data_IF_529721140072
#
_entry.id   IF_529721140072
#
_cell.length_a   1.000
_cell.length_b   1.000
_cell.length_c   1.000
_cell.angle_alpha   90.00
_cell.angle_beta   90.00
_cell.angle_gamma   90.00
#
_symmetry.space_group_name_H-M   'P 1'
#
loop_
_entity.id
_entity.type
_entity.pdbx_description
1 polymer ?
#
# COMPACT_ATOMS: atom_id res chain seq x y z
N UNK A 1 37.25 11.13 -2.71
CA UNK A 1 37.49 13.32 -2.33
C UNK A 1 35.97 14.08 -3.11
N UNK A 2 35.71 13.72 -4.62
CA UNK A 2 34.57 14.33 -5.27
C UNK A 2 33.36 13.78 -4.43
N UNK A 3 33.27 13.06 -4.09
CA UNK A 3 31.71 12.64 -3.63
C UNK A 3 31.02 13.14 -1.91
N UNK A 4 32.47 12.84 -1.20
CA UNK A 4 32.75 13.83 -0.33
C UNK A 4 32.59 15.33 -0.42
N UNK A 5 33.11 15.93 -1.27
CA UNK A 5 32.76 17.41 -1.47
C UNK A 5 31.28 17.53 -1.75
N UNK A 6 30.54 16.81 -3.02
CA UNK A 6 29.71 17.00 -3.16
C UNK A 6 28.23 16.85 -2.08
N UNK A 7 28.71 15.90 -1.24
CA UNK A 7 28.29 15.34 -0.04
C UNK A 7 27.71 16.65 0.92
N UNK A 8 29.26 17.53 1.16
CA UNK A 8 29.10 18.75 1.83
C UNK A 8 28.81 20.06 1.40
N UNK A 9 28.77 20.04 -0.21
CA UNK A 9 27.98 20.87 -0.76
C UNK A 9 26.30 20.81 -0.63
N UNK A 10 26.28 19.54 -0.75
CA UNK A 10 24.71 19.53 -0.81
C UNK A 10 23.78 19.52 0.52
N UNK A 11 24.48 19.63 1.32
CA UNK A 11 24.37 19.82 2.95
C UNK A 11 24.06 21.27 3.55
N UNK A 12 25.37 21.94 3.04
CA UNK A 12 25.50 23.25 2.94
C UNK A 12 24.24 24.38 2.01
N UNK A 13 23.70 23.35 0.94
CA UNK A 13 22.73 24.21 0.24
C UNK A 13 21.66 23.67 0.65
N UNK A 14 21.48 22.75 1.35
CA UNK A 14 20.28 21.84 1.90
C UNK A 14 19.67 21.14 0.78
N UNK A 15 20.30 20.66 -0.22
CA UNK A 15 19.73 20.22 -1.96
C UNK A 15 19.35 18.62 -0.92
N UNK A 16 20.18 18.05 -0.13
CA UNK A 16 20.04 16.50 0.21
C UNK A 16 18.40 16.56 0.86
N UNK A 17 17.99 17.38 1.31
CA UNK A 17 16.32 17.04 1.87
C UNK A 17 15.50 17.14 0.74
N UNK A 18 16.01 17.26 -0.58
CA UNK A 18 14.51 17.12 -1.70
C UNK A 18 15.34 15.75 -2.66
N UNK A 19 15.80 14.96 -2.21
CA UNK A 19 16.61 14.28 -2.93
C UNK A 19 15.28 13.08 -2.72
N UNK A 20 14.84 12.62 -3.78
CA UNK A 20 13.34 11.77 -4.11
C UNK A 20 13.92 10.38 -3.12
N UNK A 21 15.37 9.87 -4.13
CA UNK A 21 15.26 8.28 -3.58
C UNK A 21 15.91 8.44 -1.94
N UNK A 22 16.62 8.92 -1.38
CA UNK A 22 16.55 9.15 0.28
C UNK A 22 15.58 9.54 0.49
N UNK A 23 14.66 10.23 0.67
CA UNK A 23 13.14 10.60 0.86
C UNK A 23 12.31 9.10 0.69
N UNK A 24 12.30 8.23 -0.57
CA UNK A 24 11.79 7.69 -0.49
C UNK A 24 12.00 6.30 0.41
N UNK A 25 13.73 5.89 0.53
CA UNK A 25 14.24 5.29 1.50
C UNK A 25 13.92 5.39 3.02
N UNK A 26 14.05 6.48 3.50
CA UNK A 26 13.53 7.21 4.60
C UNK A 26 12.30 6.79 4.92
N UNK A 27 11.36 7.08 3.87
CA UNK A 27 9.80 6.55 4.06
C UNK A 27 9.76 5.41 4.50
N UNK A 28 10.14 4.42 3.18
CA UNK A 28 10.03 3.32 3.68
C UNK A 28 10.36 2.78 4.83
N UNK A 29 11.92 2.78 4.71
CA UNK A 29 12.51 2.30 6.63
C UNK A 29 11.68 2.77 7.75
N UNK A 30 11.09 3.88 7.71
CA UNK A 30 10.28 4.23 8.86
C UNK A 30 9.10 3.74 8.79
N UNK A 31 8.25 3.21 7.51
CA UNK A 31 7.20 2.41 7.78
C UNK A 31 7.47 1.33 8.21
N UNK A 32 8.71 0.30 7.78
CA UNK A 32 8.84 -0.87 7.84
C UNK A 32 8.83 -0.90 9.54
N UNK A 33 9.88 -0.09 10.26
CA UNK A 33 10.10 -0.30 11.81
C UNK A 33 9.07 0.32 11.94
N UNK A 34 7.81 0.76 12.09
CA UNK A 34 6.69 1.35 12.94
C UNK A 34 5.84 -0.03 12.84
N UNK A 35 5.37 -0.44 11.30
CA UNK A 35 4.55 -1.54 11.27
C UNK A 35 5.34 -2.81 11.60
N UNK A 36 6.59 -3.14 11.97
CA UNK A 36 6.70 -4.23 12.64
C UNK A 36 6.45 -4.29 14.07
N UNK A 37 6.23 -3.02 14.82
CA UNK A 37 6.10 -2.45 16.27
C UNK A 37 4.70 -2.06 16.76
N UNK A 38 4.13 -1.72 15.49
CA UNK A 38 2.83 -1.03 15.90
C UNK A 38 1.79 -2.10 14.62
N UNK A 39 0.97 -2.84 15.08
CA UNK A 39 0.19 -3.56 14.00
C UNK A 39 -0.82 -2.21 13.52
N UNK A 40 -0.94 -2.14 12.31
CA UNK A 40 -1.96 -0.90 11.45
C UNK A 40 -1.28 0.07 11.58
N UNK A 41 0.07 0.61 11.80
CA UNK A 41 0.55 1.68 11.61
C UNK A 41 0.41 2.17 10.32
N UNK A 42 -0.27 3.37 10.20
CA UNK A 42 -0.70 3.99 8.64
C UNK A 42 0.53 4.78 7.98
N UNK A 43 0.41 4.76 6.72
CA UNK A 43 0.86 5.11 5.76
C UNK A 43 0.87 7.09 6.40
N UNK A 44 -0.17 7.64 6.65
CA UNK A 44 -0.13 8.98 7.20
C UNK A 44 0.55 9.23 8.34
N UNK A 45 0.52 8.26 9.29
CA UNK A 45 1.27 8.49 10.60
C UNK A 45 3.10 8.47 10.46
N UNK A 46 3.23 7.97 9.02
CA UNK A 46 4.75 7.64 8.79
C UNK A 46 4.75 9.35 8.04
N UNK A 47 4.16 9.21 7.22
CA UNK A 47 3.73 11.12 6.97
C UNK A 47 4.31 11.89 7.82
N UNK A 48 3.58 12.05 8.80
CA UNK A 48 3.72 13.13 9.80
C UNK A 48 5.29 12.87 10.31
N UNK A 49 5.61 11.48 10.52
CA UNK A 49 6.90 11.14 11.56
C UNK A 49 8.12 11.81 10.79
N UNK A 50 7.96 11.83 9.23
CA UNK A 50 9.16 11.99 8.42
C UNK A 50 8.91 13.41 7.83
N UNK A 51 7.98 14.11 8.48
CA UNK A 51 7.63 15.95 8.44
C UNK A 51 8.37 16.18 9.78
N UNK A 52 7.92 15.81 10.71
CA UNK A 52 8.61 15.85 12.19
C UNK A 52 10.06 16.25 12.04
N UNK A 53 10.63 14.89 11.13
CA UNK A 53 12.61 14.55 10.88
C UNK A 53 12.83 15.91 10.30
N UNK A 54 12.29 16.24 9.20
CA UNK A 54 12.78 17.53 8.79
C UNK A 54 12.94 18.66 9.41
N UNK A 55 11.50 18.64 10.49
CA UNK A 55 11.72 20.29 10.69
C UNK A 55 12.40 20.11 12.13
N UNK A 56 12.67 18.80 13.19
CA UNK A 56 13.45 18.86 13.85
C UNK A 56 14.75 18.29 14.35
N UNK A 57 15.14 17.44 12.98
CA UNK A 57 16.16 16.90 13.04
C UNK A 57 17.40 17.91 12.07
N UNK A 58 16.44 18.36 10.75
CA UNK A 58 17.26 18.15 9.37
C UNK A 58 17.51 20.06 9.73
N UNK A 59 16.47 20.52 10.00
CA UNK A 59 16.11 22.27 9.92
C UNK A 59 17.15 22.71 10.96
N UNK A 60 16.77 22.64 11.97
CA UNK A 60 17.90 22.08 13.26
C UNK A 60 19.36 21.57 13.41
N UNK A 61 19.70 20.89 12.65
CA UNK A 61 21.04 20.10 12.46
C UNK A 61 21.36 21.15 11.50
N UNK A 62 20.92 21.19 10.38
CA UNK A 62 21.65 22.53 8.96
C UNK A 62 21.47 23.95 9.98
N UNK A 63 20.83 24.36 10.74
CA UNK A 63 20.99 25.90 10.73
C UNK A 63 22.16 25.78 11.61
N UNK A 64 22.20 24.67 13.00
CA UNK A 64 23.46 24.66 14.15
C UNK A 64 24.40 24.57 13.08
N UNK A 65 24.66 23.32 12.46
CA UNK A 65 26.35 23.52 11.92
C UNK A 65 26.85 24.71 11.15
N UNK A 66 25.58 25.40 10.64
CA UNK A 66 25.85 26.85 9.14
C UNK A 66 26.07 27.58 10.17
N UNK A 67 25.59 28.30 11.32
CA UNK A 67 25.45 29.41 12.55
C UNK A 67 25.70 29.14 13.61
N UNK A 68 25.90 27.48 14.65
CA UNK A 68 26.08 27.27 16.04
C UNK A 68 27.31 27.19 16.10
N UNK A 69 28.00 26.39 15.12
CA UNK A 69 29.85 25.52 14.82
C UNK A 69 30.23 27.12 14.87
N UNK A 70 30.23 28.11 13.63
CA UNK A 70 31.19 29.30 13.58
C UNK A 70 30.92 30.07 15.01
N UNK A 71 29.67 30.42 15.33
CA UNK A 71 29.45 31.30 16.73
C UNK A 71 30.21 30.84 17.82
N UNK A 72 29.83 29.33 17.93
CA UNK A 72 30.67 28.93 19.27
C UNK A 72 32.14 28.89 18.83
N UNK A 73 33.02 28.56 17.97
CA UNK A 73 34.25 28.73 17.41
C UNK A 73 34.72 30.30 17.44
N UNK A 74 34.31 31.51 17.38
CA UNK A 74 34.57 32.83 17.63
C UNK A 74 33.88 32.73 18.92
N UNK A 75 33.49 31.98 20.15
CA UNK A 75 33.50 32.25 20.97
C UNK A 75 34.51 32.16 21.46
N UNK A 76 35.27 30.76 21.46
CA UNK A 76 36.34 30.23 22.02
C UNK A 76 37.63 31.40 21.60
N UNK A 77 37.70 31.92 20.64
CA UNK A 77 38.79 32.08 20.17
C UNK A 77 38.82 33.88 20.57
N UNK A 78 37.53 34.45 21.03
CA UNK A 78 37.99 35.32 21.86
C UNK A 78 38.57 35.99 23.18
N UNK A 79 39.45 36.77 23.30
CA UNK A 79 40.33 37.15 24.58
C UNK A 79 39.76 37.07 25.66
N UNK A 80 38.63 38.37 25.22
CA UNK A 80 37.67 38.29 26.45
C UNK A 80 35.87 38.09 25.74
N UNK A 81 35.32 37.77 26.90
CA UNK A 81 34.32 37.15 26.70
C UNK A 81 33.18 38.60 27.37
N UNK A 82 32.67 39.06 26.70
CA UNK A 82 31.66 40.32 26.93
C UNK A 82 29.87 39.61 26.55
N UNK A 83 29.01 40.48 27.63
CA UNK A 83 27.82 40.14 27.21
C UNK A 83 27.25 40.92 26.29
N UNK A 84 27.90 41.85 25.72
CA UNK A 84 27.62 42.79 24.71
C UNK A 84 27.67 41.17 23.46
N UNK A 85 28.46 40.47 23.17
CA UNK A 85 29.12 39.57 22.26
C UNK A 85 27.75 38.57 21.90
N UNK A 86 26.97 38.18 23.36
CA UNK A 86 26.23 37.22 23.16
C UNK A 86 24.86 37.99 22.55
N UNK A 87 24.77 38.97 23.18
CA UNK A 87 23.68 39.72 22.57
C UNK A 87 23.66 39.64 20.93
N UNK A 88 25.02 40.05 20.72
CA UNK A 88 24.75 40.29 19.33
C UNK A 88 24.69 38.93 18.49
N UNK A 89 25.03 37.80 18.95
CA UNK A 89 25.13 36.58 18.48
C UNK A 89 23.72 36.24 18.43
N UNK A 90 22.99 36.39 19.62
CA UNK A 90 21.19 36.06 19.55
C UNK A 90 21.01 36.73 18.21
N UNK A 91 21.13 38.43 18.30
CA UNK A 91 20.29 38.83 17.21
C UNK A 91 21.01 38.31 15.82
N UNK A 92 22.04 37.92 15.58
CA UNK A 92 22.20 37.80 14.44
C UNK A 92 21.76 36.32 14.02
N UNK A 93 22.05 35.29 15.20
CA UNK A 93 21.16 33.95 15.02
C UNK A 93 19.65 34.49 14.55
N UNK A 94 19.08 35.28 15.20
CA UNK A 94 17.80 35.34 15.30
C UNK A 94 17.25 36.18 13.31
N UNK A 95 18.35 36.67 12.88
CA UNK A 95 18.27 37.66 11.55
C UNK A 95 18.32 36.26 10.83
N UNK A 96 19.67 35.31 11.11
CA UNK A 96 19.91 34.36 9.99
C UNK A 96 19.01 33.30 10.11
N UNK A 97 18.19 32.51 11.07
CA UNK A 97 17.14 31.67 11.32
C UNK A 97 16.16 32.46 10.63
N UNK A 98 15.69 33.34 10.72
CA UNK A 98 14.49 34.05 9.64
C UNK A 98 14.43 33.74 8.39
N UNK A 99 15.85 34.54 7.95
CA UNK A 99 16.04 34.31 6.96
C UNK A 99 15.83 32.79 5.84
N UNK A 100 16.94 32.36 6.20
CA UNK A 100 16.95 30.84 6.22
C UNK A 100 15.44 30.48 6.27
N UNK A 101 14.94 30.57 7.05
CA UNK A 101 12.95 29.92 7.17
C UNK A 101 12.44 30.68 6.02
N UNK A 102 12.42 31.77 5.57
CA UNK A 102 11.48 32.29 4.59
C UNK A 102 11.90 32.27 3.30
N UNK A 103 13.46 31.76 3.07
CA UNK A 103 13.91 31.76 1.26
C UNK A 103 14.48 30.50 1.18
N UNK A 104 14.66 29.68 2.42
CA UNK A 104 15.29 28.14 1.70
C UNK A 104 13.86 27.35 2.31
N UNK A 105 13.61 27.03 4.27
CA UNK A 105 13.26 26.18 4.44
C UNK A 105 11.68 25.78 4.34
N UNK A 106 10.80 27.06 4.20
CA UNK A 106 9.54 26.92 3.95
C UNK A 106 9.22 27.12 2.50
N UNK A 107 10.38 27.59 1.41
CA UNK A 107 9.90 27.37 -0.13
C UNK A 107 10.69 26.15 -0.59
N UNK A 108 11.36 25.55 -0.04
CA UNK A 108 11.73 24.05 0.09
C UNK A 108 10.81 23.01 0.57
N UNK A 109 10.47 23.40 1.68
CA UNK A 109 9.10 22.14 2.22
C UNK A 109 8.14 22.07 1.68
N UNK A 110 7.45 23.56 1.50
CA UNK A 110 5.95 23.41 0.48
C UNK A 110 6.49 23.22 -0.83
N UNK A 111 6.99 23.86 -1.30
CA UNK A 111 7.41 23.66 -3.18
C UNK A 111 7.83 22.38 -3.94
N UNK A 112 9.18 21.63 -2.62
CA UNK A 112 9.87 20.40 -3.08
C UNK A 112 9.14 19.12 -2.19
N UNK A 113 9.87 19.20 -0.96
CA UNK A 113 9.75 18.04 -0.02
C UNK A 113 8.33 17.23 0.43
N UNK A 114 7.24 18.68 1.04
CA UNK A 114 5.89 18.19 1.08
C UNK A 114 5.25 17.23 -0.17
N UNK A 115 5.19 18.15 -1.72
CA UNK A 115 4.62 17.23 -2.88
C UNK A 115 5.30 15.87 -3.04
N UNK A 116 6.60 15.96 -2.61
CA UNK A 116 7.57 14.59 -3.57
C UNK A 116 6.97 13.48 -1.87
N UNK A 117 7.33 13.44 -0.94
CA UNK A 117 6.82 13.21 0.36
C UNK A 117 4.84 12.17 0.20
N UNK A 118 4.08 13.07 -0.70
CA UNK A 118 2.40 12.88 -0.52
C UNK A 118 2.71 11.67 -1.85
N UNK A 119 3.45 12.14 -3.21
CA UNK A 119 3.85 11.27 -4.37
C UNK A 119 4.26 9.77 -3.55
N UNK A 120 5.30 9.41 -2.73
CA UNK A 120 6.13 8.74 -2.37
C UNK A 120 5.02 7.75 -1.61
N UNK A 121 4.48 8.54 -0.62
CA UNK A 121 2.96 8.11 -0.10
C UNK A 121 2.17 7.17 -1.04
N UNK A 122 1.53 8.21 -1.76
CA UNK A 122 0.42 7.38 -2.97
C UNK A 122 1.05 6.10 -3.87
N UNK A 123 2.73 6.33 -4.06
CA UNK A 123 2.91 5.55 -4.94
C UNK A 123 3.17 4.13 -4.02
N UNK A 124 3.16 4.41 -2.87
CA UNK A 124 3.20 3.06 -1.39
C UNK A 124 1.83 2.03 -1.43
N UNK A 125 0.67 3.35 -1.65
CA UNK A 125 -0.41 2.47 -1.43
C UNK A 125 -0.75 2.08 -2.67
N UNK A 126 -0.19 2.56 -3.85
CA UNK A 126 -0.92 1.98 -4.88
C UNK A 126 -0.49 0.79 -4.82
N UNK A 127 1.20 0.41 -4.63
CA UNK A 127 1.72 -0.30 -4.92
C UNK A 127 1.13 -1.82 -3.89
N UNK A 128 0.81 -1.11 -2.63
CA UNK A 128 -0.06 -2.46 -1.86
C UNK A 128 -0.98 -2.73 -2.62
N UNK A 129 -2.56 -1.71 -3.37
CA UNK A 129 -3.41 -2.23 -3.58
C UNK A 129 -3.26 -2.82 -5.08
N UNK A 130 -2.21 -2.66 -5.77
CA UNK A 130 -1.78 -3.38 -7.20
C UNK A 130 -1.45 -4.92 -6.58
N UNK A 131 -0.47 -5.45 -5.08
CA UNK A 131 -0.59 -6.81 -4.91
C UNK A 131 -1.60 -7.03 -4.94
N UNK A 132 -2.54 -6.74 -4.15
CA UNK A 132 -3.65 -7.10 -3.46
C UNK A 132 -4.86 -7.45 -4.65
N UNK A 133 -4.82 -6.81 -6.08
CA UNK A 133 -5.87 -6.89 -7.23
C UNK A 133 -4.96 -8.41 -8.17
N UNK A 134 -3.47 -8.20 -7.67
CA UNK A 134 -2.77 -9.47 -8.72
C UNK A 134 -3.10 -10.44 -8.04
N UNK A 135 -2.93 -10.89 -6.55
CA UNK A 135 -4.01 -11.84 -5.78
C UNK A 135 -5.43 -12.21 -6.13
N UNK A 136 -6.36 -11.06 -5.95
CA UNK A 136 -7.57 -11.01 -6.81
C UNK A 136 -7.60 -11.59 -8.04
N UNK A 137 -7.02 -11.32 -9.38
CA UNK A 137 -6.42 -11.73 -10.62
C UNK A 137 -6.32 -13.25 -10.59
N UNK A 138 -5.28 -13.75 -10.01
CA UNK A 138 -5.18 -14.98 -9.94
C UNK A 138 -5.53 -16.07 -9.05
N UNK A 139 -6.45 -15.67 -8.66
CA UNK A 139 -7.55 -16.75 -7.85
C UNK A 139 -8.77 -16.85 -8.94
N UNK A 140 -9.14 -18.10 -8.87
CA UNK A 140 -10.30 -18.41 -9.47
C UNK A 140 -11.78 -17.44 -9.53
N UNK A 141 -12.17 -17.13 -10.30
CA UNK A 141 -13.69 -16.58 -9.58
C UNK A 141 -14.78 -17.49 -8.47
N UNK A 142 -15.43 -16.15 -8.20
CA UNK A 142 -16.36 -16.73 -6.82
C UNK A 142 -17.64 -17.86 -7.63
N UNK A 143 -17.90 -17.38 -9.13
CA UNK A 143 -18.89 -18.54 -9.29
C UNK A 143 -18.13 -19.99 -9.86
N UNK A 144 -16.70 -20.29 -10.35
CA UNK A 144 -15.92 -21.45 -10.37
C UNK A 144 -15.72 -21.88 -9.39
N UNK A 145 -15.10 -20.94 -7.64
CA UNK A 145 -14.85 -21.81 -6.84
C UNK A 145 -16.16 -22.49 -6.49
N UNK A 146 -17.36 -22.13 -6.35
CA UNK A 146 -18.59 -22.59 -6.02
C UNK A 146 -18.97 -23.93 -6.76
N UNK A 147 -18.62 -23.46 -8.21
CA UNK A 147 -18.61 -24.83 -8.96
C UNK A 147 -17.64 -25.95 -8.49
N UNK A 148 -16.23 -25.56 -8.47
CA UNK A 148 -15.48 -26.50 -8.31
C UNK A 148 -16.18 -27.32 -6.45
N UNK A 149 -16.25 -26.34 -5.84
CA UNK A 149 -16.91 -26.82 -4.50
C UNK A 149 -18.41 -27.83 -5.07
N UNK A 150 -19.07 -27.42 -5.65
CA UNK A 150 -20.12 -28.36 -6.01
C UNK A 150 -19.64 -29.98 -6.36
N UNK A 151 -18.33 -30.06 -7.52
CA UNK A 151 -18.17 -30.82 -7.92
C UNK A 151 -17.49 -32.02 -6.67
N UNK A 152 -16.52 -31.07 -5.80
CA UNK A 152 -16.18 -31.70 -4.43
C UNK A 152 -17.19 -32.51 -3.65
N UNK A 153 -18.42 -31.77 -3.37
CA UNK A 153 -19.39 -32.72 -2.61
C UNK A 153 -20.45 -33.41 -3.18
N UNK A 154 -20.34 -33.07 -4.85
CA UNK A 154 -20.85 -34.20 -5.57
C UNK A 154 -20.06 -35.75 -5.38
N UNK A 155 -18.69 -35.81 -5.18
CA UNK A 155 -17.79 -36.57 -5.58
C UNK A 155 -17.64 -37.32 -4.35
N UNK A 156 -17.56 -37.01 -3.25
CA UNK A 156 -17.24 -37.25 -1.26
C UNK A 156 -18.90 -37.88 -1.07
N UNK A 157 -19.71 -37.80 -2.15
CA UNK A 157 -21.13 -38.56 -2.12
C UNK A 157 -22.10 -37.69 -1.07
N UNK A 158 -21.52 -36.46 -0.22
CA UNK A 158 -22.05 -36.28 0.52
C UNK A 158 -23.72 -35.04 0.29
N UNK A 159 -24.06 -34.97 -0.97
CA UNK A 159 -24.89 -34.16 -1.61
C UNK A 159 -25.57 -32.79 -0.73
N UNK A 160 -24.33 -32.31 -0.34
CA UNK A 160 -25.11 -31.40 1.33
C UNK A 160 -25.28 -30.38 0.66
N UNK A 161 -24.56 -29.63 -0.43
CA UNK A 161 -24.28 -27.99 -0.89
C UNK A 161 -25.99 -27.76 -1.10
N UNK A 162 -26.53 -26.58 -0.16
CA UNK A 162 -27.88 -26.28 -0.77
C UNK A 162 -27.54 -24.65 -0.49
N UNK A 163 -28.26 -23.90 -1.23
CA UNK A 163 -28.48 -23.01 -1.18
C UNK A 163 -29.07 -22.03 0.17
N UNK A 164 -28.22 -21.79 1.21
CA UNK A 164 -28.72 -21.22 2.08
C UNK A 164 -27.77 -20.48 2.85
N UNK A 165 -28.24 -19.49 3.99
CA UNK A 165 -27.03 -18.93 4.49
C UNK A 165 -26.09 -19.38 5.26
N UNK A 166 -25.85 -20.97 5.74
CA UNK A 166 -25.35 -21.42 6.37
C UNK A 166 -24.33 -22.18 5.07
N UNK A 167 -24.62 -22.38 4.17
CA UNK A 167 -23.25 -22.95 3.43
C UNK A 167 -22.61 -21.94 2.93
N UNK A 168 -23.71 -20.95 2.41
CA UNK A 168 -22.97 -19.33 2.07
C UNK A 168 -21.94 -18.86 3.40
N UNK A 169 -21.86 -19.14 4.27
CA UNK A 169 -20.65 -18.84 5.26
C UNK A 169 -20.26 -19.58 5.49
N UNK A 170 -20.20 -20.63 5.34
CA UNK A 170 -19.23 -22.18 5.15
C UNK A 170 -18.21 -21.74 3.87
N UNK A 171 -19.12 -21.14 3.04
CA UNK A 171 -17.91 -21.06 1.49
C UNK A 171 -17.73 -19.64 1.81
N UNK A 172 -17.98 -18.84 2.60
CA UNK A 172 -16.75 -17.29 2.76
C UNK A 172 -16.04 -17.91 3.58
N UNK A 173 -15.99 -18.75 4.81
CA UNK A 173 -15.15 -18.95 5.50
C UNK A 173 -14.41 -19.80 5.10
N UNK A 174 -14.21 -20.54 3.91
CA UNK A 174 -13.22 -21.17 2.88
C UNK A 174 -12.34 -20.57 2.17
N UNK A 175 -13.52 -19.81 1.37
CA UNK A 175 -12.69 -19.08 0.14
C UNK A 175 -12.11 -17.50 0.47
N UNK A 176 -12.94 -16.67 1.42
CA UNK A 176 -12.35 -15.55 1.93
C UNK A 176 -13.13 -14.72 1.22
N UNK A 177 -13.84 -14.87 0.53
CA UNK A 177 -14.95 -13.77 0.06
C UNK A 177 -16.39 -13.52 0.33
N UNK A 178 -17.03 -12.37 -0.21
CA UNK A 178 -18.34 -11.70 0.83
C UNK A 178 -19.43 -12.79 0.62
N UNK A 179 -19.77 -13.41 1.77
CA UNK A 179 -21.52 -14.77 1.71
C UNK A 179 -22.43 -13.90 0.71
N UNK A 180 -22.70 -12.87 0.46
CA UNK A 180 -23.84 -12.22 0.02
C UNK A 180 -23.39 -12.65 -1.58
N UNK A 181 -22.27 -12.21 -2.51
CA UNK A 181 -21.72 -12.93 -3.56
C UNK A 181 -21.74 -14.31 -3.64
N UNK A 182 -21.31 -14.93 -2.42
CA UNK A 182 -21.75 -16.75 -2.39
C UNK A 182 -22.88 -17.10 -2.75
N UNK A 183 -23.59 -16.27 -1.73
CA UNK A 183 -25.14 -16.90 -2.04
C UNK A 183 -25.85 -16.97 -3.07
N UNK A 184 -25.70 -15.28 -3.78
CA UNK A 184 -25.99 -15.12 -5.34
C UNK A 184 -25.57 -16.31 -6.14
N UNK A 185 -24.46 -17.00 -6.14
CA UNK A 185 -23.69 -17.63 -6.97
C UNK A 185 -24.22 -19.61 -6.78
N UNK A 186 -24.87 -19.64 -5.61
CA UNK A 186 -25.48 -20.87 -5.13
C UNK A 186 -26.87 -20.73 -5.60
N UNK A 187 -27.46 -19.96 -5.61
CA UNK A 187 -28.96 -19.43 -6.32
C UNK A 187 -29.01 -19.51 -7.28
N UNK A 188 -27.97 -19.30 -8.26
CA UNK A 188 -27.37 -19.12 -9.25
C UNK A 188 -27.68 -21.43 -10.09
N UNK A 189 -26.75 -21.42 -9.57
CA UNK A 189 -26.36 -22.51 -9.79
C UNK A 189 -27.36 -23.78 -9.24
N UNK A 190 -28.08 -23.92 -7.76
CA UNK A 190 -28.79 -24.44 -7.31
C UNK A 190 -29.96 -24.15 -7.26
N UNK A 191 -30.35 -23.23 -7.63
CA UNK A 191 -31.87 -22.48 -7.76
C UNK A 191 -32.48 -23.21 -8.73
N UNK A 192 -33.81 -22.31 -8.66
CA UNK A 192 -34.58 -22.57 -9.79
C UNK A 192 -34.59 -21.99 -10.51
N UNK A 193 -34.65 -23.02 -12.30
CA UNK A 193 -34.15 -22.48 -13.50
C UNK A 193 -34.50 -21.40 -13.86
N UNK A 194 -33.94 -20.53 -14.00
CA UNK A 194 -34.45 -18.97 -14.72
C UNK A 194 -34.46 -18.95 -16.06
N UNK A 195 -35.30 -17.81 -17.13
CA UNK A 195 -34.77 -17.59 -18.01
C UNK A 195 -33.91 -16.95 -18.13
N UNK A 196 -32.72 -17.09 -19.03
CA UNK A 196 -31.46 -16.32 -19.10
C UNK A 196 -31.29 -15.64 -20.56
N UNK A 197 -30.94 -14.55 -20.26
CA UNK A 197 -30.90 -13.93 -21.53
C UNK A 197 -29.02 -14.60 -22.12
N UNK A 198 -29.13 -14.63 -23.66
CA UNK A 198 -28.32 -14.94 -24.49
C UNK A 198 -27.04 -14.49 -23.55
N UNK A 199 -26.72 -13.36 -23.56
CA UNK A 199 -25.39 -12.65 -23.00
C UNK A 199 -24.94 -13.36 -21.45
N UNK A 200 -26.39 -13.24 -21.06
CA UNK A 200 -26.03 -14.31 -19.47
C UNK A 200 -25.78 -15.51 -19.70
N UNK A 201 -26.20 -16.58 -20.41
CA UNK A 201 -25.86 -17.53 -20.76
C UNK A 201 -24.13 -17.46 -20.96
N UNK A 202 -23.65 -16.82 -22.19
CA UNK A 202 -22.06 -16.87 -22.26
C UNK A 202 -21.28 -16.64 -21.23
N UNK A 203 -21.71 -15.59 -20.25
CA UNK A 203 -21.01 -15.13 -19.03
C UNK A 203 -21.02 -16.25 -18.35
N UNK A 204 -21.99 -17.05 -18.15
CA UNK A 204 -22.15 -18.70 -16.97
C UNK A 204 -21.12 -19.48 -17.63
N UNK A 205 -21.33 -19.65 -19.21
CA UNK A 205 -20.46 -20.95 -19.61
C UNK A 205 -19.43 -20.48 -19.52
N UNK A 206 -18.65 -19.26 -19.47
CA UNK A 206 -17.29 -18.99 -19.44
C UNK A 206 -16.79 -19.24 -18.12
N UNK A 207 -17.65 -19.21 -17.06
CA UNK A 207 -17.81 -19.84 -15.31
C UNK A 207 -17.40 -21.43 -14.91
N UNK A 208 -18.28 -22.09 -15.98
CA UNK A 208 -17.92 -23.32 -16.32
C UNK A 208 -16.85 -23.38 -17.18
N UNK A 209 -16.29 -23.04 -18.13
CA UNK A 209 -14.79 -23.11 -18.63
C UNK A 209 -13.88 -22.93 -17.67
N UNK A 210 -13.75 -21.87 -17.03
CA UNK A 210 -12.76 -21.52 -15.52
C UNK A 210 -12.70 -22.74 -14.57
N UNK A 211 -13.63 -23.59 -14.41
CA UNK A 211 -14.17 -24.34 -13.15
C UNK A 211 -13.57 -25.63 -13.88
N UNK A 212 -13.57 -25.76 -15.57
CA UNK A 212 -13.18 -27.53 -15.76
C UNK A 212 -11.97 -26.90 -15.98
N UNK A 213 -11.03 -25.90 -16.56
CA UNK A 213 -10.06 -26.15 -16.87
C UNK A 213 -8.85 -26.36 -15.50
N UNK A 214 -9.47 -25.66 -14.12
CA UNK A 214 -8.91 -26.38 -12.93
C UNK A 214 -8.95 -27.75 -12.67
N UNK A 215 -10.06 -28.55 -13.39
CA UNK A 215 -10.10 -30.04 -12.74
C UNK A 215 -9.77 -30.72 -14.07
N UNK A 216 -9.21 -30.20 -15.42
CA UNK A 216 -8.10 -30.61 -16.44
C UNK A 216 -7.09 -30.87 -16.17
N UNK A 217 -6.41 -29.25 -15.43
CA UNK A 217 -5.01 -29.37 -14.67
C UNK A 217 -4.69 -30.34 -13.87
N UNK A 218 -5.38 -30.55 -13.33
CA UNK A 218 -5.80 -32.31 -12.33
C UNK A 218 -5.95 -33.51 -12.94
N UNK A 219 -6.23 -33.91 -14.02
CA UNK A 219 -6.52 -34.34 -15.09
C UNK A 219 -7.71 -35.46 -14.54
N UNK A 220 -8.48 -34.92 -14.16
CA UNK A 220 -9.77 -35.74 -13.32
C UNK A 220 -10.92 -35.39 -14.51
N UNK A 221 -11.19 -36.75 -15.41
CA UNK A 221 -12.24 -36.30 -15.95
C UNK A 221 -13.37 -36.77 -15.59
N UNK A 222 -13.83 -37.50 -14.37
CA UNK A 222 -15.43 -37.53 -14.09
C UNK A 222 -15.70 -36.63 -12.94
N UNK A 223 -15.13 -35.15 -12.40
CA UNK A 223 -15.15 -34.10 -12.29
C UNK A 223 -15.83 -33.17 -13.62
N UNK A 224 -15.08 -33.27 -14.83
CA UNK A 224 -15.83 -32.59 -16.19
C UNK A 224 -16.98 -33.00 -16.08
N UNK A 225 -17.85 -34.30 -15.97
CA UNK A 225 -18.89 -35.26 -15.76
C UNK A 225 -19.75 -34.10 -15.29
N UNK A 226 -19.73 -33.88 -14.42
CA UNK A 226 -20.43 -33.21 -13.48
C UNK A 226 -20.66 -32.00 -13.76
N UNK A 227 -19.76 -30.95 -13.91
CA UNK A 227 -19.58 -29.91 -14.72
C UNK A 227 -20.73 -29.90 -15.85
N UNK A 228 -20.40 -31.02 -16.60
CA UNK A 228 -21.35 -30.41 -17.53
C UNK A 228 -22.69 -31.22 -17.55
N UNK A 229 -23.09 -31.62 -16.74
CA UNK A 229 -24.65 -32.39 -16.23
C UNK A 229 -25.32 -30.74 -16.00
N UNK A 230 -24.28 -30.50 -14.95
CA UNK A 230 -24.99 -28.86 -13.97
C UNK A 230 -25.32 -28.04 -15.42
N UNK A 231 -24.05 -28.09 -15.80
CA UNK A 231 -24.15 -26.49 -17.14
C UNK A 231 -25.56 -26.83 -18.13
N UNK A 232 -25.66 -28.22 -18.49
CA UNK A 232 -26.83 -28.62 -19.27
C UNK A 232 -28.15 -28.30 -18.82
N UNK A 233 -28.40 -28.27 -17.44
CA UNK A 233 -30.09 -27.25 -17.12
C UNK A 233 -29.99 -25.73 -17.25
N UNK A 234 -28.28 -25.30 -17.87
CA UNK A 234 -28.99 -23.59 -18.87
C UNK A 234 -28.92 -24.00 -20.24
N UNK A 235 -28.77 -24.78 -20.94
CA UNK A 235 -28.89 -24.98 -22.25
C UNK A 235 -30.17 -25.88 -22.89
N UNK A 236 -31.05 -26.51 -21.91
CA UNK A 236 -32.61 -26.83 -22.26
C UNK A 236 -33.26 -26.05 -22.62
N UNK A 237 -33.44 -25.36 -23.78
CA UNK A 237 -34.60 -24.62 -23.97
C UNK A 237 -35.78 -25.75 -24.70
#
# INVERSE_FOLDING_TARGET
MKDSMQKIVSFITFDFAFDRNCLTEQFNATQALYQSNIPFWSTNSTRQKVIGRYWFELVLTHFGFLFGLPALLFLMTSAHFENAQIIIIFLAALITFSTLMLFVYWPGFYNSFLPQLETIKEIHERKQLEQLEKCKRAQFSNPALVLIYYVFDKLSGNNSLQCNDRYAELLMKLFGVDQGSIKKNLELFLGKKKNLSERKYTEISNRFEEARSFFEELQFKEAQQILGQLEQKFTAH
#
